data_IF_518435384998
#
_entry.id   IF_518435384998
#
_cell.length_a   1.000
_cell.length_b   1.000
_cell.length_c   1.000
_cell.angle_alpha   90.00
_cell.angle_beta   90.00
_cell.angle_gamma   90.00
#
_symmetry.space_group_name_H-M   'P 1'
#
loop_
_entity.id
_entity.type
_entity.pdbx_description
1 polymer ?
#
# COMPACT_ATOMS: atom_id res chain seq x y z
N UNK A 1 2.40 -28.42 -15.57
CA UNK A 1 2.33 -27.07 -14.52
C UNK A 1 3.89 -27.12 -14.30
N UNK A 2 4.36 -28.18 -13.41
CA UNK A 2 5.79 -27.69 -12.33
C UNK A 2 7.10 -27.21 -13.68
N UNK A 3 6.76 -28.02 -14.71
CA UNK A 3 8.30 -27.09 -15.82
C UNK A 3 8.32 -26.01 -16.20
N UNK A 4 6.57 -25.28 -16.43
CA UNK A 4 6.28 -23.90 -16.71
C UNK A 4 6.54 -23.12 -15.49
N UNK A 5 5.94 -23.08 -14.59
CA UNK A 5 6.33 -22.64 -13.50
C UNK A 5 7.58 -22.59 -12.91
N UNK A 6 8.71 -23.69 -12.64
CA UNK A 6 10.09 -22.89 -12.52
C UNK A 6 10.83 -22.49 -14.04
N UNK A 7 10.46 -22.35 -14.95
CA UNK A 7 10.44 -21.51 -16.02
C UNK A 7 10.17 -20.37 -15.77
N UNK A 8 8.96 -19.97 -15.45
CA UNK A 8 8.22 -18.47 -15.20
C UNK A 8 9.35 -18.42 -13.77
N UNK A 9 9.33 -18.76 -13.00
CA UNK A 9 10.17 -18.43 -11.66
C UNK A 9 11.31 -17.76 -11.98
N UNK A 10 11.86 -18.58 -12.73
CA UNK A 10 13.78 -18.31 -13.07
C UNK A 10 13.54 -16.76 -13.83
N UNK A 11 12.56 -16.76 -15.00
CA UNK A 11 12.14 -15.24 -15.54
C UNK A 11 12.11 -14.44 -14.85
N UNK A 12 11.12 -13.90 -13.50
CA UNK A 12 11.07 -13.23 -12.17
C UNK A 12 12.36 -13.40 -11.79
N UNK A 13 13.30 -14.07 -11.46
CA UNK A 13 14.10 -13.69 -10.69
C UNK A 13 15.81 -13.21 -12.06
N UNK A 14 15.41 -13.66 -13.02
CA UNK A 14 16.30 -12.64 -14.09
C UNK A 14 15.49 -11.01 -14.11
N UNK A 15 14.15 -10.73 -13.89
CA UNK A 15 14.08 -9.67 -14.39
C UNK A 15 14.09 -8.77 -12.86
N UNK A 16 14.17 -9.18 -11.65
CA UNK A 16 15.04 -8.87 -10.34
C UNK A 16 16.18 -8.34 -10.37
N UNK A 17 16.96 -9.39 -11.20
CA UNK A 17 18.62 -8.95 -11.46
C UNK A 17 18.84 -7.61 -12.38
N UNK A 18 17.93 -7.83 -13.42
CA UNK A 18 17.66 -6.29 -14.50
C UNK A 18 17.34 -5.16 -13.67
N UNK A 19 16.43 -5.16 -13.01
CA UNK A 19 16.12 -4.21 -12.34
C UNK A 19 16.89 -3.97 -11.31
N UNK A 20 17.83 -4.40 -10.44
CA UNK A 20 18.93 -4.18 -10.17
C UNK A 20 19.93 -3.17 -10.93
N UNK A 21 19.58 -3.96 -11.58
CA UNK A 21 21.10 -3.04 -12.87
C UNK A 21 20.67 -1.75 -12.94
N UNK A 22 18.68 -1.61 -13.27
CA UNK A 22 18.66 -0.48 -13.93
C UNK A 22 19.00 0.50 -13.04
N UNK A 23 19.20 0.52 -11.73
CA UNK A 23 19.37 1.69 -10.83
C UNK A 23 20.83 2.20 -10.84
N UNK A 24 21.66 1.57 -11.60
CA UNK A 24 23.33 1.72 -11.68
C UNK A 24 23.48 1.84 -13.21
N UNK A 25 22.48 1.77 -14.35
CA UNK A 25 22.71 2.02 -15.79
C UNK A 25 22.72 3.25 -16.17
N UNK A 26 23.46 3.84 -16.83
CA UNK A 26 23.56 4.82 -17.58
C UNK A 26 22.26 5.52 -18.70
N UNK A 27 22.40 6.74 -18.71
CA UNK A 27 20.90 7.36 -19.36
C UNK A 27 20.28 7.24 -20.21
N UNK A 28 21.08 6.18 -21.13
CA UNK A 28 21.26 5.59 -22.49
C UNK A 28 20.98 4.31 -22.63
N UNK A 29 21.54 3.47 -21.49
CA UNK A 29 20.88 1.93 -21.29
C UNK A 29 20.51 1.72 -20.19
N UNK A 30 19.34 2.91 -19.86
CA UNK A 30 18.53 2.27 -19.16
C UNK A 30 17.00 2.51 -20.51
N UNK A 31 17.05 2.86 -20.98
CA UNK A 31 16.10 2.89 -22.04
C UNK A 31 15.95 1.12 -22.42
N UNK A 32 16.80 0.70 -23.06
CA UNK A 32 16.90 -0.60 -23.28
C UNK A 32 16.98 -1.82 -22.67
N UNK A 33 17.24 -1.50 -21.00
CA UNK A 33 17.31 -2.44 -20.23
C UNK A 33 15.38 -2.34 -19.55
N UNK A 34 14.77 -1.02 -19.60
CA UNK A 34 13.70 -0.71 -19.20
C UNK A 34 12.62 -1.99 -20.28
N UNK A 35 13.11 -1.60 -22.07
CA UNK A 35 12.44 -2.22 -22.93
C UNK A 35 12.23 -3.64 -22.74
N UNK A 36 13.66 -4.37 -22.40
CA UNK A 36 13.91 -5.56 -22.23
C UNK A 36 13.09 -6.44 -20.88
N UNK A 37 13.64 -5.55 -19.91
CA UNK A 37 12.09 -5.90 -18.23
C UNK A 37 10.54 -5.82 -19.16
N UNK A 38 10.39 -5.04 -19.84
CA UNK A 38 8.40 -4.97 -20.14
C UNK A 38 8.79 -6.34 -20.82
N UNK A 39 9.15 -6.29 -22.02
CA UNK A 39 8.96 -7.61 -22.92
C UNK A 39 9.04 -8.56 -22.00
N UNK A 40 10.05 -8.68 -21.04
CA UNK A 40 10.15 -10.10 -20.27
C UNK A 40 8.69 -10.44 -19.36
N UNK A 41 8.48 -9.15 -18.59
CA UNK A 41 7.06 -9.12 -17.88
C UNK A 41 5.64 -9.67 -18.43
N UNK A 42 5.69 -8.95 -19.94
CA UNK A 42 4.88 -9.58 -21.09
C UNK A 42 5.30 -10.83 -21.20
N UNK A 43 6.17 -11.57 -21.53
CA UNK A 43 6.33 -13.41 -21.69
C UNK A 43 5.39 -13.74 -20.67
N UNK A 44 5.84 -13.26 -19.41
CA UNK A 44 5.50 -14.07 -17.77
C UNK A 44 4.41 -13.85 -17.98
N UNK A 45 3.38 -12.73 -17.92
CA UNK A 45 1.98 -13.01 -17.95
C UNK A 45 1.44 -13.70 -19.08
N UNK A 46 1.71 -14.58 -20.31
CA UNK A 46 1.24 -15.23 -21.26
C UNK A 46 1.74 -16.42 -20.70
N UNK A 47 2.84 -17.00 -19.93
CA UNK A 47 3.01 -18.28 -19.14
C UNK A 47 1.85 -18.40 -17.66
N UNK A 48 2.08 -17.03 -17.06
CA UNK A 48 0.53 -16.97 -15.99
C UNK A 48 -0.87 -17.36 -16.52
N UNK A 49 -1.37 -17.17 -17.28
CA UNK A 49 -2.34 -17.40 -17.92
C UNK A 49 -2.64 -18.78 -18.05
N UNK A 50 -1.26 -19.28 -19.30
CA UNK A 50 -0.83 -20.36 -19.51
C UNK A 50 -0.95 -21.45 -17.86
N UNK A 51 -0.36 -21.21 -17.00
CA UNK A 51 -0.48 -21.91 -15.79
C UNK A 51 -1.37 -21.83 -14.95
N UNK A 52 -2.44 -20.79 -14.96
CA UNK A 52 -3.66 -20.91 -14.41
C UNK A 52 -4.72 -21.80 -14.99
N UNK A 53 -4.56 -22.29 -16.05
CA UNK A 53 -5.67 -22.96 -16.99
C UNK A 53 -5.04 -24.50 -16.53
N UNK A 54 -3.43 -24.87 -16.47
CA UNK A 54 -3.06 -26.19 -15.67
C UNK A 54 -3.01 -26.39 -14.72
N UNK A 55 -3.03 -25.14 -13.49
CA UNK A 55 -3.61 -25.16 -12.22
C UNK A 55 -5.00 -26.04 -11.86
N UNK A 56 -5.87 -25.18 -12.47
CA UNK A 56 -7.34 -25.49 -12.78
C UNK A 56 -7.54 -27.55 -13.17
N UNK A 57 -6.40 -27.78 -13.84
CA UNK A 57 -6.83 -29.13 -14.23
C UNK A 57 -5.88 -30.26 -13.32
N UNK A 58 -5.45 -30.05 -12.09
CA UNK A 58 -4.36 -30.48 -11.23
C UNK A 58 -5.65 -31.26 -10.59
N UNK A 59 -5.17 -32.67 -9.98
CA UNK A 59 -6.32 -33.32 -8.98
C UNK A 59 -6.31 -32.81 -7.68
N UNK A 60 -7.61 -32.47 -6.96
CA UNK A 60 -8.14 -31.70 -6.25
C UNK A 60 -7.46 -32.10 -4.70
N UNK A 61 -6.43 -33.15 -4.78
CA UNK A 61 -5.43 -32.53 -3.62
C UNK A 61 -4.20 -31.80 -3.90
N UNK A 62 -4.01 -31.64 -5.30
CA UNK A 62 -2.47 -30.60 -5.50
C UNK A 62 -3.22 -29.52 -6.35
N UNK A 63 -4.63 -29.43 -6.61
CA UNK A 63 -4.68 -28.14 -7.10
C UNK A 63 -5.08 -26.45 -6.17
N UNK A 64 -5.04 -26.98 -4.58
CA UNK A 64 -4.94 -25.94 -3.98
C UNK A 64 -3.80 -25.35 -3.71
N UNK A 65 -2.25 -25.97 -3.83
CA UNK A 65 -1.28 -25.78 -3.64
C UNK A 65 -0.51 -25.54 -5.39
N UNK A 66 -1.31 -25.65 -6.24
CA UNK A 66 -0.86 -25.24 -7.29
C UNK A 66 -1.25 -23.78 -7.48
N UNK A 67 -2.63 -23.56 -6.65
CA UNK A 67 -3.11 -22.17 -7.05
C UNK A 67 -2.33 -21.40 -6.34
N UNK A 68 -1.95 -21.58 -5.19
CA UNK A 68 -1.09 -20.91 -4.19
C UNK A 68 -0.09 -20.44 -4.75
N UNK A 69 0.90 -21.54 -5.52
CA UNK A 69 2.27 -21.12 -6.06
C UNK A 69 1.98 -20.05 -7.29
N UNK A 70 0.74 -20.61 -7.89
CA UNK A 70 0.40 -19.57 -9.42
C UNK A 70 0.51 -18.07 -8.67
N UNK A 71 -0.61 -17.95 -7.72
CA UNK A 71 -1.43 -16.82 -6.78
C UNK A 71 -0.19 -15.51 -5.85
N UNK A 72 1.02 -17.15 -5.92
CA UNK A 72 2.28 -16.26 -5.21
C UNK A 72 3.05 -15.69 -6.43
N UNK A 73 3.16 -16.57 -7.67
CA UNK A 73 3.70 -15.72 -8.83
C UNK A 73 3.21 -14.23 -9.76
N UNK A 74 2.05 -14.55 -9.11
CA UNK A 74 1.07 -12.96 -9.60
C UNK A 74 1.30 -11.83 -9.08
N UNK A 75 1.06 -11.86 -7.72
CA UNK A 75 1.64 -11.00 -6.76
C UNK A 75 3.54 -10.67 -7.17
N UNK A 76 4.01 -11.85 -7.36
CA UNK A 76 5.73 -11.34 -7.21
C UNK A 76 5.84 -10.33 -8.62
N UNK A 77 5.17 -10.95 -10.12
CA UNK A 77 4.98 -9.82 -11.09
C UNK A 77 4.24 -8.86 -11.08
N UNK A 78 3.50 -8.87 -10.48
CA UNK A 78 2.49 -7.22 -9.92
C UNK A 78 3.33 -6.29 -9.13
N UNK A 79 4.13 -7.00 -8.67
CA UNK A 79 5.09 -5.76 -7.41
C UNK A 79 6.09 -5.33 -8.30
N UNK A 80 7.21 -6.20 -9.50
CA UNK A 80 7.80 -5.95 -10.52
C UNK A 80 7.12 -4.98 -11.13
N UNK A 81 5.93 -5.29 -11.96
CA UNK A 81 5.27 -4.09 -12.91
C UNK A 81 5.26 -2.65 -12.20
N UNK A 82 5.20 -2.68 -11.08
CA UNK A 82 4.68 -1.81 -10.07
C UNK A 82 6.05 -0.77 -9.66
N UNK A 83 7.09 -1.58 -9.45
CA UNK A 83 8.68 -1.37 -9.40
C UNK A 83 9.09 -0.22 -10.32
N UNK A 84 9.20 -1.28 -11.81
CA UNK A 84 9.28 -0.29 -12.74
C UNK A 84 8.56 1.16 -13.18
N UNK A 85 7.34 0.78 -13.01
CA UNK A 85 6.08 2.08 -12.91
C UNK A 85 6.97 3.10 -12.45
N UNK A 86 7.26 3.06 -11.13
CA UNK A 86 7.75 3.63 -9.93
C UNK A 86 9.63 4.42 -10.64
N UNK A 87 9.93 3.38 -11.47
CA UNK A 87 11.23 3.83 -11.78
C UNK A 87 11.05 5.00 -12.86
N UNK A 88 9.95 4.21 -13.80
CA UNK A 88 10.24 5.29 -14.88
C UNK A 88 9.64 6.71 -14.38
N UNK A 89 8.35 7.17 -13.28
CA UNK A 89 7.71 7.80 -12.95
C UNK A 89 9.44 8.51 -12.33
N UNK A 90 9.74 8.52 -11.40
CA UNK A 90 10.98 9.15 -10.68
C UNK A 90 11.82 9.84 -12.07
N UNK A 91 12.28 8.78 -13.27
CA UNK A 91 13.49 9.11 -14.02
C UNK A 91 12.52 10.58 -14.73
N UNK A 92 11.11 10.15 -14.97
CA UNK A 92 10.49 11.51 -15.81
C UNK A 92 10.49 12.44 -14.98
N UNK A 93 10.03 12.74 -13.89
CA UNK A 93 9.81 13.79 -12.95
C UNK A 93 11.52 14.30 -12.94
N UNK A 94 12.43 13.53 -12.77
CA UNK A 94 13.89 14.67 -12.74
C UNK A 94 13.87 15.18 -13.90
N UNK A 95 13.84 14.36 -14.99
CA UNK A 95 14.10 14.89 -16.06
C UNK A 95 13.35 16.20 -16.60
N UNK A 96 11.95 16.32 -15.86
CA UNK A 96 11.10 17.48 -15.93
C UNK A 96 12.04 18.36 -15.36
N UNK A 97 11.96 18.57 -14.09
CA UNK A 97 12.99 19.28 -13.28
C UNK A 97 14.10 19.24 -13.96
N UNK A 98 14.81 18.94 -14.35
CA UNK A 98 16.39 19.32 -15.46
C UNK A 98 15.76 20.05 -16.64
N UNK A 99 15.02 20.13 -17.07
CA UNK A 99 14.27 20.77 -18.08
C UNK A 99 14.24 21.86 -17.65
N UNK A 100 13.01 22.15 -16.55
CA UNK A 100 12.46 23.41 -16.33
C UNK A 100 13.59 24.17 -15.78
N UNK A 101 14.89 23.79 -15.17
CA UNK A 101 15.73 24.08 -14.41
C UNK A 101 16.76 24.76 -15.85
N UNK A 102 16.75 24.05 -16.58
CA UNK A 102 17.99 24.70 -18.15
C UNK A 102 17.27 25.58 -18.65
N UNK A 103 15.69 25.64 -19.21
CA UNK A 103 14.92 26.78 -19.30
C UNK A 103 14.72 27.56 -18.76
N UNK A 104 14.65 27.48 -17.12
CA UNK A 104 14.95 28.91 -16.17
C UNK A 104 16.41 29.53 -15.86
N UNK A 105 17.52 28.94 -16.77
CA UNK A 105 18.52 29.15 -16.65
C UNK A 105 19.42 29.67 -17.64
N UNK A 106 18.06 29.56 -19.41
CA UNK A 106 18.67 30.03 -20.43
C UNK A 106 17.69 31.03 -21.01
N UNK A 107 16.56 31.35 -19.63
CA UNK A 107 15.91 32.65 -19.80
C UNK A 107 16.97 33.85 -19.92
N UNK A 108 17.07 34.75 -20.58
CA UNK A 108 17.92 35.99 -20.60
C UNK A 108 17.23 37.16 -19.43
N UNK A 109 17.54 37.56 -18.91
CA UNK A 109 17.08 38.88 -17.71
C UNK A 109 17.23 39.94 -18.50
N UNK A 110 16.03 40.24 -19.32
CA UNK A 110 16.40 41.74 -19.65
C UNK A 110 15.68 42.64 -18.48
N UNK A 111 16.46 43.41 -18.65
CA UNK A 111 15.42 44.87 -18.11
C UNK A 111 14.42 45.46 -17.92
N UNK A 112 13.56 45.48 -17.18
CA UNK A 112 12.16 45.99 -17.53
C UNK A 112 10.77 45.09 -18.19
N UNK A 113 11.07 43.89 -18.26
CA UNK A 113 9.54 43.25 -18.10
C UNK A 113 8.82 42.89 -17.04
N UNK A 114 7.54 43.79 -17.04
CA UNK A 114 6.49 43.64 -15.57
C UNK A 114 6.55 41.85 -15.21
N UNK A 115 6.82 41.09 -15.95
CA UNK A 115 6.80 39.26 -15.58
C UNK A 115 8.38 39.39 -14.70
N UNK A 116 8.71 40.07 -14.29
CA UNK A 116 9.78 39.56 -13.15
C UNK A 116 9.30 39.88 -11.75
N UNK A 117 8.23 39.67 -11.94
CA UNK A 117 7.61 39.09 -10.46
C UNK A 117 7.58 37.57 -10.11
N UNK A 118 8.93 36.98 -9.73
CA UNK A 118 8.88 35.82 -9.27
C UNK A 118 7.73 35.33 -8.42
N UNK A 119 6.71 34.26 -8.93
CA UNK A 119 5.68 33.74 -8.17
C UNK A 119 5.95 33.04 -7.16
N UNK A 120 6.45 33.13 -6.01
CA UNK A 120 6.49 32.43 -5.11
C UNK A 120 5.78 32.12 -4.36
N UNK A 121 4.31 32.18 -4.79
CA UNK A 121 2.89 32.07 -4.06
C UNK A 121 2.89 30.90 -4.87
N UNK A 122 3.17 30.80 -5.81
CA UNK A 122 2.67 29.24 -6.40
C UNK A 122 3.68 28.19 -6.35
N UNK A 123 4.76 28.19 -5.78
CA UNK A 123 5.43 27.22 -5.26
C UNK A 123 5.00 26.75 -4.01
N UNK A 124 4.85 27.91 -3.18
CA UNK A 124 4.13 27.96 -1.66
C UNK A 124 3.06 27.41 -1.79
N UNK A 125 2.02 27.31 -2.53
CA UNK A 125 0.99 26.55 -2.22
C UNK A 125 0.98 25.69 -2.96
N UNK A 126 2.10 24.80 -4.11
CA UNK A 126 2.40 23.63 -4.25
C UNK A 126 3.05 22.95 -3.33
N UNK A 127 3.57 23.36 -2.26
CA UNK A 127 3.90 22.93 -1.38
C UNK A 127 3.21 22.66 -0.04
N UNK A 128 2.40 23.66 0.09
CA UNK A 128 1.21 23.65 1.20
C UNK A 128 0.18 22.50 1.03
N UNK A 129 0.50 22.31 -0.42
CA UNK A 129 -0.68 20.96 -0.96
C UNK A 129 -0.10 19.90 -0.53
N UNK A 130 0.89 19.65 -0.94
CA UNK A 130 1.65 18.51 -0.54
C UNK A 130 1.25 18.07 0.72
N UNK A 131 1.99 18.73 1.64
CA UNK A 131 1.65 18.92 3.08
C UNK A 131 0.66 18.45 3.68
N UNK A 132 -0.85 19.34 2.83
CA UNK A 132 -1.83 18.85 3.74
C UNK A 132 -2.68 17.19 3.33
N UNK A 133 -1.76 17.00 1.62
CA UNK A 133 -2.19 15.90 1.49
C UNK A 133 -1.00 14.18 2.22
N UNK A 134 0.12 14.88 2.37
CA UNK A 134 0.84 13.52 3.60
C UNK A 134 -0.32 14.06 4.93
N UNK A 135 -0.50 15.12 5.46
CA UNK A 135 -1.49 14.96 6.87
C UNK A 135 -2.79 14.34 6.20
N UNK A 136 -3.34 14.41 5.43
CA UNK A 136 -4.87 13.98 5.14
C UNK A 136 -4.64 12.32 5.15
N UNK A 137 -3.58 11.81 4.40
CA UNK A 137 -2.75 10.45 4.52
C UNK A 137 -2.49 9.98 5.72
N UNK A 138 -1.84 10.87 6.66
CA UNK A 138 -1.39 10.06 8.11
C UNK A 138 -2.74 9.95 8.85
N UNK A 139 -3.85 10.89 8.86
CA UNK A 139 -5.16 11.29 9.31
C UNK A 139 -6.08 9.64 8.66
N UNK A 140 -5.82 9.12 7.52
CA UNK A 140 -6.57 8.07 6.63
C UNK A 140 -5.68 6.97 7.59
N UNK A 141 -4.48 7.08 7.93
CA UNK A 141 -3.69 5.71 8.14
C UNK A 141 -3.55 5.84 9.55
N UNK A 142 -3.82 6.41 10.35
CA UNK A 142 -4.10 6.83 12.00
C UNK A 142 -5.73 6.10 11.84
N UNK A 143 -6.52 6.84 11.59
CA UNK A 143 -7.98 6.36 11.38
C UNK A 143 -8.00 5.09 11.22
N UNK A 144 -7.57 4.53 9.93
CA UNK A 144 -7.41 3.42 9.56
C UNK A 144 -6.78 2.34 10.67
N UNK A 145 -5.77 2.95 11.69
CA UNK A 145 -5.04 1.72 12.20
C UNK A 145 -6.15 1.68 13.56
N UNK A 146 -6.70 2.78 14.03
CA UNK A 146 -7.61 2.70 14.94
C UNK A 146 -8.84 2.05 15.22
N UNK A 147 -9.31 1.84 13.72
CA UNK A 147 -10.67 1.16 12.98
C UNK A 147 -9.88 -0.33 12.89
N UNK A 148 -8.83 -0.77 12.51
CA UNK A 148 -8.51 -2.21 12.61
C UNK A 148 -7.79 -2.90 13.87
N UNK A 149 -7.73 -1.90 14.73
CA UNK A 149 -7.02 -1.77 16.13
C UNK A 149 -9.07 -2.44 17.13
N UNK A 150 -9.75 -1.40 16.87
CA UNK A 150 -11.48 -1.48 16.98
C UNK A 150 -12.13 -3.06 17.03
N UNK A 151 -12.09 -3.14 15.57
CA UNK A 151 -12.27 -4.58 15.13
C UNK A 151 -11.50 -5.85 15.63
N UNK A 152 -9.80 -5.97 15.94
CA UNK A 152 -9.23 -6.79 16.68
C UNK A 152 -9.65 -7.14 18.09
N UNK A 153 -10.07 -5.71 18.73
CA UNK A 153 -10.44 -5.56 20.23
C UNK A 153 -11.88 -6.38 20.42
N UNK A 154 -12.75 -6.19 19.29
CA UNK A 154 -14.16 -6.44 19.24
C UNK A 154 -14.10 -8.17 19.08
N UNK A 155 -13.51 -8.93 18.09
CA UNK A 155 -13.02 -9.83 17.87
C UNK A 155 -12.39 -10.76 19.18
N UNK A 156 -11.55 -10.08 19.92
CA UNK A 156 -11.03 -10.40 21.32
C UNK A 156 -12.48 -10.79 22.15
N UNK A 157 -13.26 -9.58 22.30
CA UNK A 157 -14.20 -9.58 23.10
C UNK A 157 -15.74 -10.86 22.84
N UNK A 158 -15.58 -10.59 21.71
CA UNK A 158 -16.44 -11.49 20.70
C UNK A 158 -15.82 -13.25 21.24
N UNK A 159 -14.82 -13.73 21.14
CA UNK A 159 -14.07 -14.62 21.41
C UNK A 159 -13.49 -15.20 22.70
N UNK A 160 -13.61 -14.02 23.68
CA UNK A 160 -13.74 -14.22 25.18
C UNK A 160 -15.09 -14.00 25.75
N UNK A 161 -15.76 -13.67 25.15
CA UNK A 161 -17.73 -14.05 25.23
C UNK A 161 -18.24 -15.21 24.96
N UNK A 162 -17.51 -15.49 23.56
CA UNK A 162 -17.45 -17.06 24.03
C UNK A 162 -17.09 -18.06 24.29
N UNK A 163 -15.89 -17.67 25.19
CA UNK A 163 -15.44 -18.35 26.14
C UNK A 163 -15.39 -18.08 27.59
N UNK A 164 -16.47 -17.04 27.82
CA UNK A 164 -16.94 -16.92 29.41
C UNK A 164 -18.15 -17.40 29.35
N UNK A 165 -18.99 -17.46 28.15
CA UNK A 165 -20.60 -18.23 28.27
C UNK A 165 -21.10 -19.25 28.86
N UNK A 166 -19.77 -20.46 29.23
CA UNK A 166 -19.93 -21.54 29.85
C UNK A 166 -19.66 -21.18 31.58
N UNK A 167 -19.54 -20.54 31.88
CA UNK A 167 -18.87 -20.28 33.14
C UNK A 167 -19.57 -19.76 34.64
N UNK A 168 -21.02 -19.39 34.27
CA UNK A 168 -21.63 -18.82 35.42
C UNK A 168 -23.07 -19.50 35.16
N UNK A 169 -22.79 -20.65 35.52
CA UNK A 169 -24.12 -21.27 36.59
C UNK A 169 -23.71 -22.38 37.43
N UNK A 170 -22.68 -22.03 38.29
CA UNK A 170 -22.76 -22.35 40.01
C UNK A 170 -22.53 -21.16 40.83
N UNK A 171 -22.77 -21.68 42.03
CA UNK A 171 -23.11 -20.75 43.11
C UNK A 171 -23.70 -19.33 43.33
N UNK A 172 -25.24 -19.66 43.62
CA UNK A 172 -25.62 -18.81 44.78
C UNK A 172 -26.58 -19.09 45.93
N UNK A 173 -26.40 -20.48 46.35
CA UNK A 173 -28.04 -20.58 46.79
C UNK A 173 -27.55 -20.47 48.24
N UNK A 174 -28.30 -19.67 48.79
CA UNK A 174 -28.24 -19.65 50.44
C UNK A 174 -27.66 -18.20 51.27
N UNK A 175 -28.53 -17.18 51.45
CA UNK A 175 -28.40 -17.10 52.89
C UNK A 175 -28.17 -15.07 53.35
N UNK A 176 -28.59 -14.09 53.74
CA UNK A 176 -28.29 -13.92 54.69
C UNK A 176 -28.43 -11.83 54.11
N UNK A 177 -29.62 -11.47 54.68
CA UNK A 177 -29.85 -10.34 55.81
C UNK A 177 -29.04 -9.13 55.63
N UNK A 178 -28.82 -7.89 55.52
CA UNK A 178 -29.29 -6.55 56.25
C UNK A 178 -28.92 -5.30 55.41
N UNK A 179 -29.76 -4.54 55.32
CA UNK A 179 -29.91 -2.84 55.39
C UNK A 179 -28.51 -1.96 54.67
N UNK A 180 -29.38 -1.02 54.38
CA UNK A 180 -29.18 0.52 54.09
C UNK A 180 -28.41 0.90 53.33
N UNK A 181 -27.86 2.17 53.02
CA UNK A 181 -28.56 3.44 52.72
C UNK A 181 -28.40 4.21 51.55
N UNK A 182 -29.73 4.38 50.71
CA UNK A 182 -30.21 5.70 50.78
C UNK A 182 -29.18 7.08 50.43
N UNK A 183 -28.95 7.30 49.86
CA UNK A 183 -27.99 8.99 49.17
C UNK A 183 -28.56 9.01 47.53
N UNK A 184 -28.87 10.14 47.77
CA UNK A 184 -30.00 10.20 45.97
C UNK A 184 -28.60 11.29 45.25
N UNK A 185 -28.33 10.82 43.97
CA UNK A 185 -27.62 11.81 43.02
C UNK A 185 -27.80 13.69 42.87
N UNK A 186 -26.84 14.14 42.77
CA UNK A 186 -26.74 15.55 42.93
C UNK A 186 -26.39 16.33 41.46
N UNK A 187 -27.52 16.61 41.15
CA UNK A 187 -27.36 18.20 40.15
C UNK A 187 -27.00 17.95 39.08
N UNK A 188 -27.86 17.56 37.93
CA UNK A 188 -28.03 18.03 36.53
C UNK A 188 -27.89 20.25 36.79
N UNK A 189 -27.14 20.76 36.08
CA UNK A 189 -26.94 22.25 35.83
C UNK A 189 -25.97 22.76 34.44
N UNK A 190 -26.87 22.60 33.42
CA UNK A 190 -27.53 23.67 32.59
C UNK A 190 -26.42 24.65 31.80
N UNK A 191 -26.96 24.90 30.43
CA UNK A 191 -26.23 25.12 29.54
C UNK A 191 -26.22 27.03 29.19
N UNK A 192 -25.34 27.24 28.80
CA UNK A 192 -25.19 28.85 28.79
C UNK A 192 -24.64 29.46 27.42
N UNK A 193 -25.25 29.49 26.68
CA UNK A 193 -25.32 31.05 25.35
C UNK A 193 -23.84 31.04 24.98
#
# INVERSE_FOLDING_TARGET
>A
MEPLYQQTHKQVHEIQSHMGRLETADKQSVHLVENEIQASIDQIFSHLERLEILSSKEPPNKRQNAKLRVDQLKYDVQHLQTALRNFQQRRYTREQQERQREELLSRTFTTNDSDTTIPMDESLQFNSSLQKIHHGMDDLIGGGHSILEGLRAQRLTLKVGALWGDREKAFCLGQGRRRRSSTSPTCWACPTR
#
